data_IF_954450776591
#
_entry.id   IF_954450776591
#
_cell.length_a   1.000
_cell.length_b   1.000
_cell.length_c   1.000
_cell.angle_alpha   90.00
_cell.angle_beta   90.00
_cell.angle_gamma   90.00
#
_symmetry.space_group_name_H-M   'P 1'
#
loop_
_entity.id
_entity.type
_entity.pdbx_description
1 polymer ?
#
# COMPACT_ATOMS: atom_id res chain seq x y z
N UNK A 1 16.38 -21.97 17.34
CA UNK A 1 15.02 -22.42 18.90
C UNK A 1 14.41 -21.26 19.19
N UNK A 2 13.49 -21.13 18.82
CA UNK A 2 12.30 -20.31 18.95
C UNK A 2 11.79 -20.74 20.30
N UNK A 3 11.83 -20.18 21.45
CA UNK A 3 11.07 -20.87 22.43
C UNK A 3 10.13 -19.87 23.18
N UNK A 4 9.02 -19.65 22.25
CA UNK A 4 7.81 -18.72 22.59
C UNK A 4 6.63 -19.40 22.16
N UNK A 5 5.77 -19.61 22.51
CA UNK A 5 4.50 -20.55 22.30
C UNK A 5 3.52 -19.94 22.20
N UNK A 6 3.57 -18.62 21.45
CA UNK A 6 2.43 -17.92 20.37
C UNK A 6 2.29 -18.56 19.12
N UNK A 7 0.93 -19.48 19.13
CA UNK A 7 0.56 -20.29 17.53
C UNK A 7 0.66 -19.73 16.60
N UNK A 8 2.05 -19.20 15.71
CA UNK A 8 1.85 -17.95 14.67
C UNK A 8 0.78 -18.33 13.51
N UNK A 9 0.08 -17.81 13.10
CA UNK A 9 -1.22 -17.73 12.22
C UNK A 9 -0.96 -18.50 10.77
N UNK A 10 -1.92 -19.10 10.15
CA UNK A 10 -1.32 -19.98 9.34
C UNK A 10 -1.37 -19.24 8.39
N UNK A 11 -0.91 -19.31 7.18
CA UNK A 11 -0.22 -18.41 5.97
C UNK A 11 -1.57 -18.37 5.36
N UNK A 12 -2.77 -19.00 5.25
CA UNK A 12 -3.98 -18.96 4.52
C UNK A 12 -4.74 -17.97 5.32
N UNK A 13 -4.97 -18.48 6.93
CA UNK A 13 -6.14 -17.63 7.64
C UNK A 13 -5.46 -16.49 7.79
N UNK A 14 -3.68 -15.69 7.22
CA UNK A 14 -3.77 -14.35 7.17
C UNK A 14 -4.14 -13.76 6.04
N UNK A 15 -4.40 -14.92 4.54
CA UNK A 15 -4.34 -14.01 3.53
C UNK A 15 -6.12 -14.20 3.23
N UNK A 16 -6.75 -15.18 3.94
CA UNK A 16 -7.80 -14.69 4.14
C UNK A 16 -9.02 -13.91 5.07
N UNK A 17 -7.95 -13.93 5.78
CA UNK A 17 -8.59 -12.60 6.91
C UNK A 17 -7.73 -11.23 6.85
N UNK A 18 -7.26 -11.11 5.79
CA UNK A 18 -6.87 -9.71 5.80
C UNK A 18 -7.83 -8.69 5.69
N UNK A 19 -7.54 -7.66 5.70
CA UNK A 19 -8.65 -6.60 5.24
C UNK A 19 -8.30 -5.56 5.55
N UNK A 20 -8.73 -4.26 4.17
CA UNK A 20 -8.35 -3.25 4.60
C UNK A 20 -8.92 -2.24 5.18
N UNK A 21 -8.38 -1.94 6.73
CA UNK A 21 -8.98 -0.99 7.92
C UNK A 21 -8.48 0.58 7.36
N UNK A 22 -9.38 1.27 7.97
CA UNK A 22 -9.71 2.98 7.47
C UNK A 22 -9.60 3.26 8.88
N UNK A 23 -10.57 3.17 10.36
CA UNK A 23 -10.18 3.47 11.34
C UNK A 23 -9.88 3.09 12.24
N UNK A 24 -9.12 3.85 13.43
CA UNK A 24 -8.07 3.11 14.11
C UNK A 24 -7.86 3.94 15.57
N UNK A 25 -8.01 2.65 16.08
CA UNK A 25 -8.15 3.46 18.01
C UNK A 25 -6.22 4.06 17.86
N UNK A 26 -6.23 4.92 18.81
CA UNK A 26 -4.94 5.44 19.41
C UNK A 26 -4.46 5.02 20.46
N UNK A 27 -3.54 4.16 19.25
CA UNK A 27 -2.57 2.85 19.97
C UNK A 27 -1.52 2.49 19.77
N UNK A 28 -0.50 2.42 20.14
CA UNK A 28 0.94 2.20 19.55
C UNK A 28 1.10 1.13 19.17
N UNK A 29 1.85 0.24 17.85
CA UNK A 29 2.11 -1.16 17.94
C UNK A 29 3.27 -0.90 18.58
N UNK A 30 3.75 -2.05 19.28
CA UNK A 30 5.18 -2.33 19.81
C UNK A 30 5.96 -2.70 18.69
N UNK A 31 7.19 -1.90 19.09
CA UNK A 31 8.39 -1.77 18.16
C UNK A 31 9.06 -2.97 17.75
N UNK A 32 9.23 -4.09 18.69
CA UNK A 32 9.47 -5.39 18.03
C UNK A 32 8.38 -6.13 17.30
N UNK A 33 6.94 -5.60 16.90
CA UNK A 33 6.12 -6.31 16.11
C UNK A 33 6.31 -5.42 14.89
N UNK A 34 6.57 -4.01 14.93
CA UNK A 34 6.47 -3.02 13.80
C UNK A 34 7.91 -3.21 13.02
N UNK A 35 8.80 -3.79 13.62
CA UNK A 35 9.82 -4.24 12.86
C UNK A 35 10.05 -5.73 12.29
N UNK A 36 9.51 -6.37 13.06
CA UNK A 36 9.12 -8.18 12.12
C UNK A 36 8.14 -7.67 10.98
N UNK A 37 7.27 -6.87 11.00
CA UNK A 37 6.85 -6.77 10.09
C UNK A 37 7.18 -5.87 8.65
N UNK A 38 8.15 -4.83 8.92
CA UNK A 38 8.95 -4.55 8.13
C UNK A 38 9.85 -5.24 7.58
N UNK A 39 10.54 -6.22 8.64
CA UNK A 39 11.63 -7.27 8.21
C UNK A 39 10.98 -8.48 7.19
N UNK A 40 9.71 -8.38 7.70
CA UNK A 40 8.93 -9.51 6.05
C UNK A 40 8.60 -8.60 5.25
N UNK A 41 8.32 -7.51 5.09
CA UNK A 41 8.38 -6.63 3.60
C UNK A 41 9.25 -6.94 3.02
N UNK A 42 10.68 -6.69 3.76
CA UNK A 42 12.10 -6.66 2.98
C UNK A 42 11.90 -8.77 2.21
N UNK A 43 11.73 -9.61 2.67
CA UNK A 43 11.24 -10.97 2.51
C UNK A 43 10.79 -11.15 0.84
N UNK A 44 10.01 -9.95 0.14
CA UNK A 44 9.16 -10.20 -0.93
C UNK A 44 10.22 -10.72 -2.12
N UNK A 45 9.41 -10.93 -3.48
CA UNK A 45 10.40 -11.30 -4.50
C UNK A 45 10.81 -9.76 -5.10
N UNK A 46 11.65 -9.66 -5.87
CA UNK A 46 11.54 -8.45 -7.21
C UNK A 46 12.62 -8.71 -8.41
N UNK A 47 12.38 -8.17 -9.35
CA UNK A 47 13.28 -8.51 -10.50
C UNK A 47 14.69 -8.68 -10.38
N UNK A 48 14.83 -9.66 -10.61
CA UNK A 48 16.76 -9.88 -10.18
C UNK A 48 17.16 -9.84 -8.94
N UNK A 49 16.34 -10.02 -7.78
CA UNK A 49 16.30 -9.75 -6.40
C UNK A 49 17.27 -8.18 -5.98
N UNK A 50 16.89 -7.06 -6.97
CA UNK A 50 17.19 -5.83 -6.92
C UNK A 50 17.03 -5.03 -5.77
N UNK A 51 15.78 -5.62 -5.12
CA UNK A 51 15.17 -5.20 -3.63
C UNK A 51 15.30 -3.26 -3.66
N UNK A 52 14.31 -2.99 -4.96
CA UNK A 52 14.30 -1.26 -4.99
C UNK A 52 13.78 -0.70 -4.11
N UNK A 53 12.76 -1.57 -3.10
CA UNK A 53 12.08 -0.73 -2.09
C UNK A 53 12.49 0.05 -1.07
N UNK A 54 12.36 1.71 -0.70
CA UNK A 54 12.66 2.03 0.60
C UNK A 54 11.82 2.29 1.45
N UNK A 55 11.36 2.48 2.37
CA UNK A 55 10.70 2.81 4.03
C UNK A 55 10.75 3.76 4.65
N UNK A 56 10.26 4.77 4.34
CA UNK A 56 10.30 5.85 5.71
C UNK A 56 9.06 5.47 6.35
N UNK A 57 8.91 5.02 7.68
CA UNK A 57 7.97 4.91 9.16
C UNK A 57 7.83 6.41 9.47
N UNK A 58 6.70 6.60 9.52
CA UNK A 58 6.19 7.89 10.51
C UNK A 58 5.62 7.56 11.65
N UNK A 59 5.98 7.53 12.72
CA UNK A 59 5.46 7.30 14.02
C UNK A 59 5.22 8.51 14.70
N UNK A 60 5.89 9.72 13.94
CA UNK A 60 5.87 11.24 15.23
C UNK A 60 4.16 11.39 14.49
N UNK A 61 3.68 12.19 16.13
CA UNK A 61 2.15 12.45 15.66
C UNK A 61 1.65 13.80 14.74
N UNK A 62 3.04 14.68 15.55
CA UNK A 62 2.83 15.94 14.69
C UNK A 62 3.29 15.70 13.40
N UNK A 63 4.56 15.13 12.65
CA UNK A 63 4.34 14.75 11.59
C UNK A 63 3.35 14.20 10.74
N UNK A 64 2.70 13.03 11.38
CA UNK A 64 1.40 12.78 10.92
C UNK A 64 0.84 13.55 10.70
N UNK A 65 0.25 15.05 11.65
CA UNK A 65 -0.80 15.92 11.54
C UNK A 65 -0.34 16.96 10.28
N UNK A 66 0.23 16.72 10.04
CA UNK A 66 1.40 17.82 8.56
C UNK A 66 0.99 16.80 7.47
N UNK A 67 1.45 15.56 7.30
CA UNK A 67 0.69 14.49 6.55
C UNK A 67 -0.65 14.81 6.29
N UNK A 68 -1.27 14.64 7.38
CA UNK A 68 -2.88 14.78 7.27
C UNK A 68 -3.46 15.94 6.62
N UNK A 69 -2.63 17.62 7.00
CA UNK A 69 -3.10 18.55 6.20
C UNK A 69 -3.41 18.26 4.87
N UNK A 70 -1.59 17.80 4.45
CA UNK A 70 -1.39 17.93 2.74
C UNK A 70 -2.73 16.93 2.15
N UNK A 71 -2.72 16.18 3.00
CA UNK A 71 -3.76 15.12 2.41
C UNK A 71 -5.22 15.85 1.92
N UNK A 72 -5.79 16.43 3.16
CA UNK A 72 -7.37 16.75 3.12
C UNK A 72 -7.04 18.20 1.80
N UNK A 73 -5.68 18.64 1.95
CA UNK A 73 -6.14 19.82 0.67
C UNK A 73 -6.00 19.32 -0.21
N UNK A 74 -5.23 18.42 -0.38
CA UNK A 74 -4.99 17.31 -1.50
C UNK A 74 -6.59 17.03 -2.37
N UNK A 75 -7.06 16.67 -1.49
CA UNK A 75 -8.57 15.93 -1.55
C UNK A 75 -9.87 17.41 -1.79
N UNK A 76 -9.60 18.11 -1.43
CA UNK A 76 -9.89 19.20 -0.93
C UNK A 76 -10.14 19.59 -2.87
N UNK A 77 -8.81 19.59 -3.52
CA UNK A 77 -8.87 19.98 -4.68
C UNK A 77 -9.48 18.99 -5.46
N UNK A 78 -9.39 17.77 -5.45
CA UNK A 78 -9.73 16.72 -6.31
C UNK A 78 -11.27 16.48 -6.19
N UNK A 79 -12.48 16.95 -5.33
CA UNK A 79 -13.20 17.54 -4.92
C UNK A 79 -13.93 18.48 -5.41
N UNK A 80 -13.10 19.59 -5.54
CA UNK A 80 -13.43 20.49 -6.35
C UNK A 80 -13.80 20.87 -7.59
N UNK A 81 -12.54 20.13 -7.99
CA UNK A 81 -12.22 19.23 -9.80
C UNK A 81 -13.68 18.27 -10.07
N UNK A 82 -14.00 17.19 -9.19
CA UNK A 82 -15.21 16.71 -9.95
C UNK A 82 -16.64 17.25 -9.44
N UNK A 83 -16.34 18.01 -8.43
CA UNK A 83 -17.74 19.07 -8.21
C UNK A 83 -18.04 19.83 -10.06
N UNK A 84 -16.59 20.43 -10.63
CA UNK A 84 -16.97 20.84 -11.88
C UNK A 84 -17.28 20.41 -13.10
N UNK A 85 -16.64 19.00 -13.30
CA UNK A 85 -17.22 18.14 -14.13
C UNK A 85 -17.67 17.07 -14.23
N UNK A 86 -18.63 16.91 -12.97
CA UNK A 86 -19.37 15.94 -12.76
C UNK A 86 -19.13 14.67 -12.77
N UNK A 87 -17.95 14.42 -12.67
CA UNK A 87 -16.82 12.96 -12.91
C UNK A 87 -17.35 12.55 -11.28
N UNK A 88 -17.25 11.29 -11.14
CA UNK A 88 -17.23 10.73 -9.86
C UNK A 88 -16.33 9.60 -9.94
N UNK A 89 -15.68 9.56 -9.05
CA UNK A 89 -14.78 8.16 -8.96
C UNK A 89 -15.53 6.68 -8.37
N UNK A 90 -15.96 6.31 -9.23
CA UNK A 90 -16.83 4.93 -8.92
C UNK A 90 -15.91 3.77 -8.49
N UNK A 91 -16.32 3.03 -8.13
CA UNK A 91 -15.56 1.19 -8.10
C UNK A 91 -16.05 0.69 -9.11
N UNK A 92 -16.11 -0.65 -9.36
CA UNK A 92 -16.11 -1.28 -10.73
C UNK A 92 -18.39 -1.81 -10.59
N UNK A 93 -18.77 -1.61 -9.48
CA UNK A 93 -20.33 -1.49 -9.01
C UNK A 93 -20.61 -0.38 -9.46
N UNK A 94 -20.27 0.65 -9.78
CA UNK A 94 -20.57 2.30 -9.50
C UNK A 94 -20.73 3.15 -8.60
N UNK A 95 -20.19 2.27 -7.18
CA UNK A 95 -20.39 3.35 -6.06
C UNK A 95 -18.97 4.12 -5.74
N UNK A 96 -19.48 5.55 -5.55
CA UNK A 96 -18.62 6.56 -5.44
C UNK A 96 -17.34 5.79 -4.15
N UNK A 97 -16.16 6.27 -4.30
CA UNK A 97 -15.08 5.61 -3.87
C UNK A 97 -14.36 6.76 -3.06
N UNK A 98 -14.63 6.43 -1.76
CA UNK A 98 -13.79 8.01 -0.98
C UNK A 98 -12.96 7.46 -0.19
N UNK A 99 -11.53 8.27 -0.25
CA UNK A 99 -10.57 8.12 1.23
C UNK A 99 -10.93 9.05 2.47
N UNK A 100 -11.87 9.72 2.39
CA UNK A 100 -11.59 10.37 3.57
C UNK A 100 -11.49 10.18 4.84
N UNK A 101 -12.01 8.45 5.68
CA UNK A 101 -11.95 7.60 6.48
C UNK A 101 -10.23 7.48 6.81
N UNK A 102 -10.20 6.85 5.63
CA UNK A 102 -8.38 6.74 5.72
C UNK A 102 -7.68 8.20 6.54
N UNK A 103 -8.24 9.12 5.76
CA UNK A 103 -7.42 10.63 5.89
C UNK A 103 -7.37 10.90 7.13
N UNK A 104 -9.03 10.93 7.78
CA UNK A 104 -9.31 10.95 9.05
C UNK A 104 -8.47 10.38 9.81
N UNK A 105 -7.67 9.33 9.86
CA UNK A 105 -6.81 8.47 10.50
C UNK A 105 -5.71 8.48 10.45
N UNK A 106 -5.08 9.53 9.82
CA UNK A 106 -3.80 9.65 9.83
C UNK A 106 -2.99 9.93 11.11
N UNK A 107 -3.27 10.97 11.64
CA UNK A 107 -2.95 11.38 12.97
C UNK A 107 -2.99 10.45 14.10
N UNK A 108 -3.67 9.30 13.98
CA UNK A 108 -4.31 8.43 15.12
C UNK A 108 -3.66 7.23 14.62
N UNK A 109 -3.72 6.83 13.44
CA UNK A 109 -3.23 5.16 12.91
C UNK A 109 -1.52 5.30 14.00
N UNK A 110 -1.29 4.19 14.29
CA UNK A 110 0.25 4.22 15.16
C UNK A 110 1.41 4.29 14.30
N UNK A 111 1.15 3.64 12.84
CA UNK A 111 2.68 4.13 12.08
C UNK A 111 1.82 4.15 11.00
N UNK A 112 2.90 5.28 9.38
CA UNK A 112 2.48 5.13 8.56
C UNK A 112 3.91 4.61 7.89
N UNK A 113 4.02 3.84 6.95
CA UNK A 113 5.12 2.97 5.99
C UNK A 113 5.03 3.35 4.98
N UNK A 114 5.70 4.78 4.31
CA UNK A 114 5.70 5.49 3.36
C UNK A 114 6.80 4.85 2.47
N UNK A 115 5.97 3.55 1.20
CA UNK A 115 7.19 2.94 0.67
C UNK A 115 7.39 3.65 -1.03
N UNK A 116 8.87 3.56 -1.54
CA UNK A 116 9.69 4.15 -2.52
C UNK A 116 10.00 3.29 -3.24
N UNK A 117 9.53 3.31 -4.67
CA UNK A 117 11.27 2.62 -5.23
C UNK A 117 12.41 3.76 -5.80
N UNK A 118 13.13 2.64 -5.87
CA UNK A 118 14.53 3.70 -5.44
C UNK A 118 15.81 3.10 -7.50
N UNK A 119 15.47 4.37 -7.74
CA UNK A 119 16.05 3.93 -9.25
C UNK A 119 17.40 3.69 -9.25
N UNK A 120 17.66 3.39 -8.40
CA UNK A 120 19.28 3.46 -8.61
C UNK A 120 19.83 1.90 -8.21
N UNK A 121 18.82 0.79 -7.46
CA UNK A 121 18.30 -0.60 -7.61
C UNK A 121 17.92 -1.10 -8.20
N UNK A 122 16.47 0.00 -8.77
CA UNK A 122 15.37 -1.19 -9.36
C UNK A 122 16.05 -1.40 -11.00
N UNK A 123 15.75 -2.30 -11.56
CA UNK A 123 15.85 -3.14 -13.14
C UNK A 123 15.62 -1.37 -13.88
N UNK A 124 16.47 -1.02 -14.74
CA UNK A 124 15.52 -0.33 -15.66
C UNK A 124 16.69 -0.09 -17.14
N UNK A 125 15.85 0.63 -17.84
CA UNK A 125 16.27 0.40 -19.59
C UNK A 125 17.21 1.74 -19.41
N UNK A 126 18.59 1.54 -20.55
CA UNK A 126 19.42 2.84 -20.38
C UNK A 126 18.25 3.58 -21.21
N UNK A 127 18.33 5.18 -20.51
CA UNK A 127 17.87 5.92 -21.35
C UNK A 127 16.33 5.90 -20.64
N UNK A 128 15.78 4.97 -19.61
CA UNK A 128 14.23 5.24 -19.49
C UNK A 128 13.84 6.44 -18.84
N UNK A 129 14.64 6.82 -17.92
CA UNK A 129 14.42 8.56 -17.11
C UNK A 129 15.35 9.15 -17.51
N UNK A 130 14.96 10.59 -18.15
CA UNK A 130 15.94 11.74 -17.80
C UNK A 130 15.66 12.76 -16.57
N UNK A 131 16.69 13.53 -15.84
CA UNK A 131 16.98 13.71 -14.78
C UNK A 131 16.84 15.05 -15.39
N UNK A 132 15.71 16.09 -14.55
CA UNK A 132 15.00 17.01 -14.53
C UNK A 132 16.37 18.28 -14.02
N UNK A 133 16.03 19.91 -13.97
CA UNK A 133 17.73 20.39 -12.98
C UNK A 133 17.10 20.19 -11.62
N UNK A 134 16.18 20.15 -11.24
CA UNK A 134 15.00 19.95 -9.84
C UNK A 134 15.77 18.24 -9.10
N UNK A 135 16.89 17.11 -9.71
CA UNK A 135 16.44 16.00 -9.50
C UNK A 135 15.82 15.19 -9.60
N UNK A 136 14.44 15.58 -9.99
CA UNK A 136 13.60 14.77 -10.39
C UNK A 136 13.60 13.83 -11.41
N UNK A 137 12.87 12.20 -11.78
CA UNK A 137 13.38 11.86 -12.71
C UNK A 137 11.83 11.69 -13.77
N UNK A 138 12.04 12.31 -15.19
CA UNK A 138 10.86 12.35 -15.61
C UNK A 138 10.82 10.80 -16.83
N UNK A 139 9.75 10.07 -16.82
CA UNK A 139 10.16 8.73 -17.51
C UNK A 139 9.91 9.14 -19.03
N UNK A 140 10.81 8.60 -20.42
CA UNK A 140 11.09 8.90 -21.65
C UNK A 140 9.90 7.77 -22.50
N UNK A 141 10.02 6.50 -21.79
CA UNK A 141 9.01 5.78 -22.30
C UNK A 141 8.21 4.78 -20.92
N UNK A 142 7.22 4.50 -21.97
CA UNK A 142 6.23 3.43 -20.83
C UNK A 142 7.35 1.88 -20.86
N UNK A 143 7.32 0.84 -19.59
CA UNK A 143 8.00 0.01 -19.50
C UNK A 143 7.11 -0.78 -19.09
N UNK A 144 6.29 -2.11 -19.74
CA UNK A 144 5.45 -2.95 -18.86
C UNK A 144 6.39 -3.59 -17.41
N UNK A 145 4.90 -3.95 -16.46
CA UNK A 145 5.17 -4.14 -15.25
C UNK A 145 5.53 -2.96 -14.34
N UNK A 146 6.12 -1.61 -14.84
CA UNK A 146 6.55 -0.37 -14.22
C UNK A 146 7.01 -0.78 -12.52
N UNK A 147 7.01 0.59 -11.86
CA UNK A 147 8.10 0.11 -10.58
C UNK A 147 7.59 -0.34 -9.59
N UNK A 148 5.82 -0.68 -9.80
CA UNK A 148 5.10 -1.08 -8.31
C UNK A 148 5.40 -2.34 -8.52
N UNK A 149 6.03 -3.53 -9.76
CA UNK A 149 5.73 -4.83 -10.09
C UNK A 149 6.86 -5.50 -8.47
N UNK A 150 7.87 -4.43 -8.16
CA UNK A 150 8.70 -5.34 -7.26
C UNK A 150 8.14 -4.40 -5.74
N UNK A 151 7.78 -3.51 -5.71
CA UNK A 151 7.46 -2.83 -4.42
C UNK A 151 6.11 -3.02 -3.79
N UNK A 152 4.97 -3.25 -4.80
CA UNK A 152 3.82 -4.18 -4.14
C UNK A 152 3.96 -5.51 -3.21
N UNK A 153 4.63 -6.45 -3.98
CA UNK A 153 4.72 -7.75 -3.05
C UNK A 153 4.89 -7.60 -1.80
N UNK A 154 5.99 -6.16 -1.40
CA UNK A 154 6.92 -5.80 -0.45
C UNK A 154 5.65 -5.40 0.77
N UNK A 155 4.89 -4.28 -0.08
CA UNK A 155 3.28 -3.88 0.80
C UNK A 155 2.58 -5.09 1.22
N UNK A 156 2.15 -6.08 0.22
CA UNK A 156 1.40 -7.11 0.47
C UNK A 156 2.23 -8.14 1.85
N UNK A 157 3.34 -8.48 1.84
CA UNK A 157 4.24 -9.22 2.59
C UNK A 157 4.10 -8.40 4.15
N UNK A 158 4.23 -7.13 3.77
CA UNK A 158 4.20 -6.37 5.17
C UNK A 158 2.61 -6.35 5.82
N UNK A 159 1.55 -6.05 5.19
CA UNK A 159 0.09 -6.37 5.40
C UNK A 159 -0.08 -7.75 5.99
N UNK A 160 0.57 -8.57 5.56
CA UNK A 160 0.10 -10.50 5.88
C UNK A 160 0.99 -10.43 6.86
N UNK A 161 1.70 -9.82 7.49
CA UNK A 161 2.49 -9.97 8.35
C UNK A 161 2.35 -9.04 9.96
N UNK A 162 1.41 -7.89 9.48
CA UNK A 162 0.79 -7.14 10.31
C UNK A 162 -0.76 -8.00 11.17
N UNK A 163 -1.20 -8.66 10.27
CA UNK A 163 -2.24 -9.06 10.31
C UNK A 163 -1.98 -10.55 11.22
N UNK A 164 -1.03 -11.65 10.72
CA UNK A 164 -0.79 -12.40 11.34
C UNK A 164 -0.17 -11.92 13.12
N UNK A 165 0.26 -10.55 13.21
CA UNK A 165 0.36 -10.53 14.63
C UNK A 165 -0.06 -9.43 15.09
N UNK A 166 -1.85 -9.35 14.69
CA UNK A 166 -2.90 -9.08 15.41
C UNK A 166 -3.26 -7.21 15.23
N UNK A 167 -2.28 -7.12 14.04
CA UNK A 167 -2.21 -5.30 13.65
C UNK A 167 -3.20 -5.41 12.33
N UNK A 168 -4.01 -4.07 12.39
CA UNK A 168 -4.20 -4.13 11.16
C UNK A 168 -3.56 -3.13 10.27
N UNK A 169 -4.15 -3.12 8.69
CA UNK A 169 -3.54 -2.55 7.31
C UNK A 169 -4.42 -1.99 6.98
N UNK A 170 -3.98 -0.64 6.22
CA UNK A 170 -4.51 -0.31 5.03
C UNK A 170 -3.25 -0.14 3.55
N UNK A 171 -3.14 -0.40 2.93
CA UNK A 171 -2.55 -0.10 1.13
C UNK A 171 -3.03 0.87 0.77
N UNK A 172 -2.76 2.15 0.44
CA UNK A 172 -2.87 2.63 0.07
C UNK A 172 -2.06 3.81 -1.23
N UNK A 173 -2.47 4.23 -2.46
CA UNK A 173 -1.42 5.26 -3.51
C UNK A 173 -2.18 6.36 -3.04
N UNK A 174 -3.13 7.20 -2.71
CA UNK A 174 -3.55 8.45 -2.52
C UNK A 174 -2.37 9.92 -1.83
N UNK A 175 -1.13 9.00 -1.47
CA UNK A 175 -0.23 9.93 -1.47
C UNK A 175 0.35 10.68 -2.65
N UNK A 176 0.22 10.06 -3.25
CA UNK A 176 0.81 10.05 -4.82
C UNK A 176 0.16 11.52 -5.18
N UNK A 177 -1.02 11.99 -4.79
CA UNK A 177 -1.67 12.92 -5.29
C UNK A 177 -0.87 14.67 -4.75
N UNK A 178 -0.14 14.49 -3.62
CA UNK A 178 0.40 15.28 -3.42
C UNK A 178 2.28 14.69 -3.04
N UNK A 179 2.59 13.85 -4.27
CA UNK A 179 4.23 13.31 -4.05
C UNK A 179 5.09 14.58 -3.69
N UNK A 180 4.85 15.19 -4.13
CA UNK A 180 5.98 16.55 -3.99
C UNK A 180 5.97 17.11 -2.33
N UNK A 181 4.82 17.73 -1.53
CA UNK A 181 4.96 18.09 -0.31
C UNK A 181 5.42 16.09 0.28
N UNK A 182 4.85 15.34 0.10
CA UNK A 182 4.88 13.99 0.91
C UNK A 182 6.12 14.10 0.70
N UNK A 183 7.48 13.86 -0.08
CA UNK A 183 8.36 14.43 -0.53
C UNK A 183 9.41 14.69 0.78
N UNK A 184 8.76 16.01 0.35
CA UNK A 184 9.08 17.56 1.12
C UNK A 184 9.56 17.34 3.11
N UNK A 185 8.39 17.07 2.91
CA UNK A 185 8.21 16.41 4.63
C UNK A 185 8.80 15.32 5.25
N UNK A 186 9.00 14.43 4.23
CA UNK A 186 9.81 13.51 4.79
C UNK A 186 11.33 13.42 4.34
N UNK A 187 11.58 14.60 4.00
CA UNK A 187 13.36 14.67 3.56
C UNK A 187 13.88 13.49 2.36
N UNK A 188 12.58 12.74 1.82
CA UNK A 188 13.54 11.96 0.51
C UNK A 188 13.39 12.90 -0.28
N UNK A 189 14.92 12.18 -1.14
CA UNK A 189 15.21 12.76 -2.56
C UNK A 189 14.60 12.86 -3.45
N UNK A 190 14.80 13.84 -4.42
CA UNK A 190 13.85 14.08 -5.66
C UNK A 190 13.73 13.15 -6.40
N UNK A 191 15.26 12.30 -6.21
CA UNK A 191 14.80 11.23 -7.53
C UNK A 191 14.41 9.78 -7.11
N UNK A 192 13.24 9.77 -6.08
CA UNK A 192 12.83 8.40 -5.42
C UNK A 192 10.94 8.57 -5.60
N UNK A 193 10.92 7.73 -5.94
CA UNK A 193 9.25 7.58 -6.54
C UNK A 193 8.84 7.04 -5.36
N UNK A 194 7.56 7.52 -4.89
CA UNK A 194 6.37 7.45 -4.05
C UNK A 194 5.52 6.46 -4.68
N UNK A 195 5.33 5.17 -4.63
CA UNK A 195 4.47 3.78 -5.04
C UNK A 195 3.64 3.97 -3.90
N UNK A 196 3.35 3.79 -2.50
CA UNK A 196 2.63 3.28 -1.74
C UNK A 196 2.74 3.87 -0.71
N UNK A 197 1.56 4.06 0.61
CA UNK A 197 1.95 3.83 1.81
C UNK A 197 0.96 2.46 2.24
N UNK A 198 1.11 2.20 3.52
CA UNK A 198 0.74 1.73 4.31
C UNK A 198 0.72 1.68 5.61
N UNK A 199 -0.63 1.64 6.13
CA UNK A 199 -0.97 2.35 7.35
C UNK A 199 -0.80 1.32 8.24
N UNK A 200 -0.36 0.68 9.51
CA UNK A 200 -0.27 0.24 10.57
C UNK A 200 -0.75 0.55 12.06
N UNK A 201 -2.01 -0.11 12.34
CA UNK A 201 -2.59 0.42 14.11
C UNK A 201 -3.58 -0.78 14.48
N UNK A 202 -4.14 -0.29 14.79
CA UNK A 202 -5.32 -1.34 15.73
C UNK A 202 -7.16 -0.88 14.76
N UNK A 203 -7.65 -1.62 14.36
CA UNK A 203 -8.64 -1.42 14.03
C UNK A 203 -9.60 -1.04 15.07
N UNK A 204 -10.42 0.45 14.93
CA UNK A 204 -11.21 0.31 16.07
C UNK A 204 -13.06 0.03 15.31
N UNK A 205 -13.01 -0.96 14.34
CA UNK A 205 -13.86 -1.57 13.61
C UNK A 205 -14.11 -2.68 13.61
N UNK A 206 -15.30 -3.75 13.99
CA UNK A 206 -14.89 -4.95 13.51
C UNK A 206 -15.54 -5.34 12.07
N UNK A 207 -14.57 -6.13 11.40
CA UNK A 207 -14.68 -5.86 9.79
C UNK A 207 -15.48 -7.24 9.24
N UNK A 208 -16.60 -7.26 8.47
CA UNK A 208 -17.02 -9.05 8.23
C UNK A 208 -16.02 -9.31 7.01
N UNK A 209 -16.39 -10.55 6.78
CA UNK A 209 -15.58 -10.95 5.82
C UNK A 209 -15.65 -10.46 4.19
N UNK A 210 -14.73 -10.24 3.21
CA UNK A 210 -14.83 -9.74 2.25
C UNK A 210 -15.13 -10.31 1.17
N UNK A 211 -16.37 -9.88 0.46
CA UNK A 211 -16.54 -10.28 -0.66
C UNK A 211 -15.50 -10.72 -1.85
N UNK A 212 -15.78 -11.83 -2.65
CA UNK A 212 -14.90 -12.23 -3.58
C UNK A 212 -15.50 -12.62 -4.70
N UNK A 213 -15.12 -12.80 -5.67
CA UNK A 213 -15.39 -13.22 -7.09
C UNK A 213 -15.27 -14.61 -7.20
N UNK A 214 -15.98 -15.42 -7.58
CA UNK A 214 -16.20 -16.80 -7.72
C UNK A 214 -14.78 -17.14 -8.40
N UNK A 215 -14.05 -18.62 -8.56
CA UNK A 215 -12.82 -18.43 -9.23
C UNK A 215 -13.04 -18.50 -10.97
N UNK A 216 -14.22 -19.33 -11.25
CA UNK A 216 -15.29 -19.41 -12.53
C UNK A 216 -15.11 -18.09 -13.08
N UNK A 217 -15.01 -16.71 -12.33
CA UNK A 217 -15.64 -15.62 -12.77
C UNK A 217 -14.32 -14.90 -13.39
N UNK A 218 -13.06 -15.72 -12.19
CA UNK A 218 -11.68 -14.52 -12.67
C UNK A 218 -10.67 -15.69 -13.17
N UNK A 219 -10.72 -16.74 -13.31
CA UNK A 219 -9.32 -17.82 -13.54
C UNK A 219 -9.98 -18.37 -14.98
N UNK A 220 -9.05 -18.60 -15.95
CA UNK A 220 -9.69 -19.19 -17.72
C UNK A 220 -8.08 -20.15 -17.50
N UNK A 221 -9.02 -21.17 -18.16
CA UNK A 221 -7.83 -22.14 -18.15
C UNK A 221 -7.00 -21.93 -20.08
N UNK A 222 -5.89 -22.28 -19.77
CA UNK A 222 -5.10 -22.04 -20.96
C UNK A 222 -5.53 -21.16 -22.23
N UNK A 223 -6.24 -20.25 -21.87
CA UNK A 223 -7.06 -19.23 -23.10
C UNK A 223 -8.08 -18.58 -22.59
N UNK A 224 -7.89 -17.28 -22.55
CA UNK A 224 -9.33 -15.90 -22.43
C UNK A 224 -10.34 -17.04 -22.74
N UNK A 225 -11.63 -16.81 -21.95
CA UNK A 225 -13.00 -17.56 -21.68
C UNK A 225 -13.19 -19.21 -21.66
N UNK A 226 -12.00 -19.69 -21.71
CA UNK A 226 -11.86 -21.17 -21.04
C UNK A 226 -12.49 -20.82 -19.24
N UNK A 227 -12.94 -20.93 -18.96
CA UNK A 227 -13.44 -21.13 -17.61
C UNK A 227 -13.24 -21.75 -16.51
N UNK A 228 -11.97 -21.65 -15.25
CA UNK A 228 -11.63 -22.66 -15.02
C UNK A 228 -12.77 -23.16 -13.68
N UNK A 229 -13.04 -24.70 -13.76
CA UNK A 229 -14.21 -25.27 -12.92
C UNK A 229 -12.93 -26.19 -12.14
N UNK A 230 -12.87 -25.59 -10.76
CA UNK A 230 -12.31 -26.77 -10.16
C UNK A 230 -12.97 -27.83 -9.14
N UNK A 231 -12.27 -28.91 -9.52
CA UNK A 231 -13.39 -30.07 -8.81
C UNK A 231 -13.92 -29.99 -7.31
N UNK A 232 -13.33 -29.29 -6.96
CA UNK A 232 -13.19 -29.15 -5.44
C UNK A 232 -13.77 -27.38 -5.09
N UNK A 233 -15.19 -27.41 -4.63
CA UNK A 233 -15.35 -25.53 -4.01
C UNK A 233 -14.52 -25.67 -2.78
N UNK A 234 -13.79 -24.67 -2.67
CA UNK A 234 -13.23 -24.19 -1.27
C UNK A 234 -14.31 -24.04 -0.87
N UNK A 235 -14.54 -24.44 0.52
CA UNK A 235 -15.76 -23.62 1.60
C UNK A 235 -15.29 -22.03 2.16
#
# INVERSE_FOLDING_TARGET
>A
MSANGSSEMPVFDAIFGLRATRVYEDRPIPPEMLARTLEAATRACSSGNTQPWEFVVVTDRDLKRELKAVMVDAFADIDRQRAQSADELVDGSGRPVTGHAAIESIDVVSALVFVFWNPDRGIRMKGEYEENPDGTLRATRHIPGGRGSSVYPACQNMMLAAHALGVSSLFTTFFGLAEARVRELLHVPPRMFLEAAVFLGYGAEKLGQPRRKPLDEVVHLNAWEVRYEPEVRLP
#
